data_IF_738550733172
#
_entry.id   IF_738550733172
#
_cell.length_a   1.000
_cell.length_b   1.000
_cell.length_c   1.000
_cell.angle_alpha   90.00
_cell.angle_beta   90.00
_cell.angle_gamma   90.00
#
_symmetry.space_group_name_H-M   'P 1'
#
loop_
_entity.id
_entity.type
_entity.pdbx_description
1 polymer ?
#
# COMPACT_ATOMS: atom_id res chain seq x y z
N UNK A 1 -1.41 -23.54 -13.45
CA UNK A 1 -0.74 -21.94 -12.87
C UNK A 1 0.21 -22.39 -11.36
N UNK A 2 1.58 -22.12 -11.54
CA UNK A 2 2.30 -22.02 -10.23
C UNK A 2 2.28 -21.59 -9.36
N UNK A 3 2.06 -21.58 -7.88
CA UNK A 3 1.48 -20.95 -7.11
C UNK A 3 2.43 -19.46 -6.64
N UNK A 4 3.84 -19.13 -7.23
CA UNK A 4 4.17 -18.29 -6.95
C UNK A 4 3.81 -17.15 -8.33
N UNK A 5 3.53 -17.87 -9.68
CA UNK A 5 2.86 -16.68 -10.58
C UNK A 5 1.58 -16.28 -10.08
N UNK A 6 0.75 -17.17 -9.51
CA UNK A 6 -0.71 -16.26 -8.82
C UNK A 6 0.01 -15.07 -7.51
N UNK A 7 0.39 -15.65 -6.92
CA UNK A 7 1.20 -14.57 -6.18
C UNK A 7 1.33 -13.12 -6.69
N UNK A 8 2.73 -13.62 -7.68
CA UNK A 8 2.89 -12.35 -8.77
C UNK A 8 1.69 -11.24 -9.61
N UNK A 9 1.09 -12.32 -10.01
CA UNK A 9 0.13 -11.51 -10.32
C UNK A 9 -1.10 -10.80 -9.56
N UNK A 10 -0.86 -11.24 -8.12
CA UNK A 10 -1.86 -10.57 -6.97
C UNK A 10 -1.26 -9.21 -6.66
N UNK A 11 0.26 -9.42 -6.68
CA UNK A 11 0.96 -8.22 -6.77
C UNK A 11 0.89 -7.23 -7.59
N UNK A 12 0.66 -7.83 -8.84
CA UNK A 12 0.69 -6.65 -9.95
C UNK A 12 -0.49 -6.16 -9.93
N UNK A 13 -1.56 -6.70 -9.44
CA UNK A 13 -2.93 -6.27 -9.36
C UNK A 13 -2.99 -5.50 -8.45
N UNK A 14 -2.88 -5.67 -7.59
CA UNK A 14 -2.21 -4.59 -6.00
C UNK A 14 -1.59 -3.37 -6.41
N UNK A 15 -0.53 -3.59 -6.49
CA UNK A 15 0.25 -2.16 -7.53
C UNK A 15 -0.57 -1.34 -8.91
N UNK A 16 -1.02 -1.86 -9.84
CA UNK A 16 -1.59 -1.48 -10.64
C UNK A 16 -2.51 -0.91 -10.81
N UNK A 17 -3.70 -1.28 -9.62
CA UNK A 17 -4.92 -0.71 -9.57
C UNK A 17 -4.60 0.30 -8.30
N UNK A 18 -3.93 0.18 -7.53
CA UNK A 18 -3.54 1.73 -6.84
C UNK A 18 -2.69 3.16 -7.66
N UNK A 19 -2.12 2.29 -8.35
CA UNK A 19 -1.63 3.04 -9.26
C UNK A 19 -2.38 4.17 -10.62
N UNK A 20 -2.93 2.96 -10.93
CA UNK A 20 -4.39 3.96 -11.71
C UNK A 20 -5.22 4.79 -10.92
N UNK A 21 -5.88 3.95 -10.06
CA UNK A 21 -6.42 5.09 -8.58
C UNK A 21 -6.00 5.67 -8.29
N UNK A 22 -4.66 6.66 -8.24
CA UNK A 22 -3.75 7.42 -7.39
C UNK A 22 -4.44 8.77 -7.63
N UNK A 23 -4.32 9.29 -5.69
CA UNK A 23 -5.26 10.86 -5.84
C UNK A 23 -4.04 11.58 -5.55
N UNK A 24 -4.26 12.52 -6.35
CA UNK A 24 -3.44 13.81 -6.82
C UNK A 24 -3.39 14.64 -6.27
N UNK A 25 -4.56 14.76 -5.52
CA UNK A 25 -4.64 16.04 -4.80
C UNK A 25 -4.35 15.48 -3.64
N UNK A 26 -4.71 16.81 -2.34
CA UNK A 26 -4.77 16.45 -0.90
C UNK A 26 -6.53 16.64 -0.33
N UNK A 27 -6.46 14.75 -0.31
CA UNK A 27 -8.14 14.90 0.25
C UNK A 27 -8.61 15.11 1.35
N UNK A 28 -7.62 14.99 2.49
CA UNK A 28 -7.69 15.00 3.85
C UNK A 28 -6.96 15.46 4.32
N UNK A 29 -7.38 16.16 5.69
CA UNK A 29 -5.62 16.49 6.69
C UNK A 29 -4.59 15.79 6.84
N UNK A 30 -5.07 14.15 7.12
CA UNK A 30 -4.37 13.17 7.31
C UNK A 30 -3.44 13.12 5.68
N UNK A 31 -3.71 13.36 5.00
CA UNK A 31 -2.94 12.98 3.65
C UNK A 31 -2.66 14.14 3.31
N UNK A 32 -2.41 15.42 4.07
CA UNK A 32 -1.67 16.46 4.24
C UNK A 32 -0.33 16.87 4.87
N UNK A 33 -0.87 15.76 6.20
CA UNK A 33 0.27 15.45 6.92
C UNK A 33 1.25 14.43 6.80
N UNK A 34 0.66 12.94 6.09
CA UNK A 34 1.48 12.14 5.27
C UNK A 34 2.74 13.07 4.13
N UNK A 35 1.97 13.98 3.59
CA UNK A 35 2.56 14.40 1.97
C UNK A 35 3.85 15.06 3.23
N UNK A 36 3.28 16.14 3.44
CA UNK A 36 4.26 16.63 4.96
C UNK A 36 5.37 15.90 5.18
N UNK A 37 5.19 15.21 6.08
CA UNK A 37 5.66 13.86 6.37
C UNK A 37 7.10 13.47 5.50
N UNK A 38 6.83 13.40 4.21
CA UNK A 38 7.28 12.93 3.03
C UNK A 38 8.59 13.87 2.62
N UNK A 39 7.99 15.46 2.79
CA UNK A 39 8.66 16.61 2.30
C UNK A 39 9.90 16.89 3.36
N UNK A 40 8.89 17.24 3.91
CA UNK A 40 9.79 18.50 5.55
C UNK A 40 9.12 17.15 6.83
N UNK A 41 9.60 15.76 7.49
CA UNK A 41 9.20 15.11 8.41
C UNK A 41 9.55 15.73 9.53
N UNK A 42 8.67 16.20 10.11
CA UNK A 42 8.75 17.10 11.62
C UNK A 42 7.99 16.60 12.54
N UNK A 43 8.12 15.55 13.84
CA UNK A 43 7.18 14.97 14.30
C UNK A 43 6.62 16.31 15.82
N UNK A 44 7.17 17.32 15.68
CA UNK A 44 7.30 18.49 16.60
C UNK A 44 5.73 19.31 15.55
N UNK A 45 5.76 18.96 14.69
CA UNK A 45 4.95 20.01 13.44
C UNK A 45 3.37 18.30 13.41
N UNK A 46 3.58 17.56 14.08
CA UNK A 46 2.56 16.38 13.59
C UNK A 46 2.89 15.82 12.30
N UNK A 47 3.69 15.90 11.38
CA UNK A 47 4.12 15.72 9.95
C UNK A 47 4.84 14.27 9.93
N UNK A 48 4.22 13.28 9.93
CA UNK A 48 3.17 12.88 10.00
C UNK A 48 2.66 13.03 11.40
N UNK A 49 1.40 12.41 12.32
CA UNK A 49 0.73 12.02 13.51
C UNK A 49 0.95 10.86 13.93
N UNK A 50 1.11 10.82 15.11
CA UNK A 50 1.41 9.63 15.77
C UNK A 50 1.01 8.07 15.28
N UNK A 51 1.70 7.43 15.12
CA UNK A 51 2.67 6.82 15.71
C UNK A 51 3.75 7.77 14.60
N UNK A 52 3.79 8.79 13.96
CA UNK A 52 4.43 9.40 13.21
C UNK A 52 5.40 8.41 12.37
N UNK A 53 4.93 7.30 12.37
CA UNK A 53 4.86 6.32 10.64
C UNK A 53 6.41 6.74 10.29
N UNK A 54 7.12 5.99 10.92
CA UNK A 54 8.82 6.53 10.57
C UNK A 54 9.16 5.35 9.19
N UNK A 55 8.40 4.54 9.55
CA UNK A 55 8.78 3.10 8.35
C UNK A 55 8.44 3.53 7.04
N UNK A 56 7.30 4.07 7.17
CA UNK A 56 6.06 4.53 5.66
C UNK A 56 6.89 5.70 5.44
N UNK A 57 7.38 7.22 6.41
CA UNK A 57 8.16 8.24 5.81
C UNK A 57 9.42 7.75 4.73
N UNK A 58 10.31 6.69 5.60
CA UNK A 58 10.85 6.09 4.85
C UNK A 58 10.95 5.90 3.68
N UNK A 59 10.37 4.39 3.25
CA UNK A 59 9.75 4.06 2.15
C UNK A 59 9.12 5.43 1.04
N UNK A 60 8.29 5.97 1.67
CA UNK A 60 7.54 7.09 0.97
C UNK A 60 8.53 8.14 0.37
N UNK A 61 9.58 8.69 0.93
CA UNK A 61 10.99 9.24 0.56
C UNK A 61 11.86 8.86 -0.30
N UNK A 62 11.94 7.42 -0.26
CA UNK A 62 12.65 6.89 -1.56
C UNK A 62 11.60 6.71 -2.94
N UNK A 63 10.63 6.40 -2.38
CA UNK A 63 10.25 6.76 -3.80
C UNK A 63 9.84 8.15 -4.47
N UNK A 64 9.63 8.99 -3.14
CA UNK A 64 9.12 10.50 -3.46
C UNK A 64 10.68 11.01 -4.58
N UNK A 65 11.72 10.67 -3.64
CA UNK A 65 12.85 11.05 -4.62
C UNK A 65 13.08 10.97 -6.23
N UNK A 66 12.36 9.59 -6.57
CA UNK A 66 12.61 9.15 -7.59
C UNK A 66 11.25 9.65 -8.68
N UNK A 67 10.27 9.97 -8.23
CA UNK A 67 9.55 10.12 -9.12
C UNK A 67 8.57 11.44 -8.55
N UNK A 68 9.65 12.46 -7.72
CA UNK A 68 8.52 13.69 -7.42
C UNK A 68 7.75 13.78 -7.32
N UNK A 69 6.68 12.67 -6.42
CA UNK A 69 5.20 12.66 -6.30
C UNK A 69 4.94 12.21 -5.58
N UNK A 70 4.47 12.45 -4.46
CA UNK A 70 4.02 11.79 -3.15
C UNK A 70 2.88 11.07 -3.52
N UNK A 71 1.59 11.70 -4.70
CA UNK A 71 0.93 10.13 -4.91
C UNK A 71 1.10 9.02 -5.60
N UNK A 72 2.05 8.81 -6.19
CA UNK A 72 3.12 7.94 -6.55
C UNK A 72 3.85 6.72 -5.64
N UNK A 73 3.96 7.50 -4.79
CA UNK A 73 4.64 6.96 -3.19
C UNK A 73 3.70 6.19 -2.47
N UNK A 74 2.54 7.33 -1.86
CA UNK A 74 1.05 6.70 -1.50
C UNK A 74 0.64 5.37 -1.95
N UNK A 75 0.16 5.31 -3.93
CA UNK A 75 -0.51 4.46 -4.36
C UNK A 75 0.80 3.08 -4.16
N UNK A 76 1.79 3.15 -4.46
CA UNK A 76 2.83 2.16 -4.67
C UNK A 76 2.88 1.32 -3.40
N UNK A 77 3.04 2.19 -1.98
CA UNK A 77 2.73 1.52 -0.42
C UNK A 77 1.62 1.35 -0.51
N UNK A 78 0.47 1.32 -0.79
CA UNK A 78 -0.88 1.36 -0.93
C UNK A 78 -1.09 0.33 -0.98
N UNK A 79 -0.56 -0.46 -2.63
CA UNK A 79 -0.85 -1.47 -3.37
C UNK A 79 0.07 -2.55 -2.39
N UNK A 80 1.45 -2.33 -2.03
CA UNK A 80 1.92 -3.66 -1.10
C UNK A 80 1.51 -3.14 0.03
N UNK A 81 1.22 -2.48 0.49
CA UNK A 81 0.15 -2.81 1.55
C UNK A 81 -0.95 -4.04 1.86
N UNK A 82 -1.82 -3.71 0.80
CA UNK A 82 -2.88 -4.51 0.57
C UNK A 82 -2.66 -5.94 0.09
N UNK A 83 -1.35 -5.75 -0.78
CA UNK A 83 -0.63 -7.03 -1.26
C UNK A 83 -0.42 -7.85 -0.19
N UNK A 84 0.82 -7.29 0.92
CA UNK A 84 1.05 -7.75 2.59
C UNK A 84 -0.15 -8.19 3.18
N UNK A 85 -1.58 -7.55 3.47
CA UNK A 85 -2.40 -7.97 3.81
C UNK A 85 -2.90 -9.41 3.29
N UNK A 86 -3.13 -9.29 1.86
CA UNK A 86 -3.61 -10.68 1.01
C UNK A 86 -2.69 -11.61 1.68
N UNK A 87 -1.68 -11.55 1.74
CA UNK A 87 -0.41 -12.68 1.97
C UNK A 87 -1.07 -13.05 3.24
N UNK A 88 -0.52 -12.25 4.13
CA UNK A 88 -0.09 -12.60 5.71
C UNK A 88 -1.91 -12.96 6.13
N UNK A 89 -3.04 -12.69 5.52
CA UNK A 89 -4.02 -13.30 5.89
C UNK A 89 -4.35 -14.35 5.34
N UNK A 90 -3.86 -14.99 4.70
CA UNK A 90 -3.85 -16.43 3.95
C UNK A 90 -3.16 -17.07 4.89
N UNK A 91 -1.68 -16.84 4.68
CA UNK A 91 -0.81 -17.16 5.83
C UNK A 91 -1.11 -17.50 6.96
N UNK A 92 -2.16 -16.52 8.33
CA UNK A 92 -2.74 -17.00 9.33
C UNK A 92 -3.67 -18.02 9.15
N UNK A 93 -4.50 -18.00 8.36
CA UNK A 93 -5.92 -18.76 8.06
C UNK A 93 -5.44 -20.08 7.86
N UNK A 94 -4.11 -20.31 7.10
CA UNK A 94 -3.37 -21.35 6.13
C UNK A 94 -4.21 -22.13 5.36
N UNK A 95 -4.94 -21.11 4.31
CA UNK A 95 -5.48 -21.22 3.33
C UNK A 95 -4.45 -21.36 2.17
N UNK A 96 -4.33 -22.03 0.85
CA UNK A 96 -3.34 -22.21 -0.36
C UNK A 96 -4.12 -20.98 -1.16
N UNK A 97 -3.55 -20.06 -1.93
CA UNK A 97 -3.78 -19.30 -3.21
C UNK A 97 -4.76 -19.89 -3.86
N UNK A 98 -3.97 -21.05 -4.41
CA UNK A 98 -4.57 -21.72 -5.66
C UNK A 98 -6.19 -22.64 -5.57
N UNK A 99 -6.65 -22.72 -4.07
CA UNK A 99 -7.77 -22.69 -3.79
C UNK A 99 -8.77 -22.20 -4.05
N UNK A 100 -10.19 -22.96 -4.62
CA UNK A 100 -11.18 -21.76 -4.54
C UNK A 100 -11.53 -20.91 -3.40
N UNK A 101 -11.58 -21.60 -2.15
CA UNK A 101 -11.43 -20.44 -0.99
C UNK A 101 -10.72 -19.53 -1.21
N UNK A 102 -9.28 -19.78 -1.30
CA UNK A 102 -7.70 -18.73 -1.25
C UNK A 102 -8.34 -17.77 -2.09
N UNK A 103 -9.09 -18.16 -3.51
CA UNK A 103 -9.15 -17.04 -4.87
C UNK A 103 -10.70 -16.24 -4.06
N UNK A 104 -11.32 -16.71 -3.95
CA UNK A 104 -12.09 -16.19 -3.01
C UNK A 104 -12.02 -15.16 -1.87
N UNK A 105 -11.04 -15.34 -1.12
CA UNK A 105 -10.32 -14.30 0.17
C UNK A 105 -9.82 -13.38 -0.33
N UNK A 106 -9.29 -13.76 -1.31
CA UNK A 106 -7.94 -12.73 -2.47
C UNK A 106 -9.17 -11.57 -2.79
N UNK A 107 -10.21 -12.08 -3.60
CA UNK A 107 -10.89 -10.87 -4.20
C UNK A 107 -11.48 -10.19 -3.17
N UNK A 108 -12.03 -10.68 -2.01
CA UNK A 108 -13.18 -10.12 -0.88
C UNK A 108 -12.16 -9.04 -0.45
N UNK A 109 -10.84 -9.52 -0.29
CA UNK A 109 -9.42 -8.74 0.54
C UNK A 109 -9.16 -7.33 -0.80
N UNK A 110 -9.20 -7.93 -1.89
CA UNK A 110 -8.93 -7.03 -2.44
C UNK A 110 -9.84 -5.66 -3.04
N UNK A 111 -11.05 -6.07 -3.01
CA UNK A 111 -12.20 -4.98 -3.21
C UNK A 111 -12.90 -4.76 -1.73
N UNK A 112 -11.98 -5.01 -0.50
CA UNK A 112 -12.16 -4.40 0.27
C UNK A 112 -12.24 -3.02 0.78
N UNK A 113 -13.52 -2.18 0.92
CA UNK A 113 -13.13 -0.39 0.58
C UNK A 113 -12.05 -0.15 2.00
#
# INVERSE_FOLDING_TARGET
MTEHKVWGAVLILCLGSRLMSAVYYIEDLDSLRFALGVVDYDVSKLQPHFPAYPVFCFFAKAIYALTDRYAVAFAVLGGAATFGIIYFALGIAQVKITTPLGLIAVLLLFFNP
#
